data_IF_347658630892
#
_entry.id   IF_347658630892
#
_cell.length_a   1.000
_cell.length_b   1.000
_cell.length_c   1.000
_cell.angle_alpha   90.00
_cell.angle_beta   90.00
_cell.angle_gamma   90.00
#
_symmetry.space_group_name_H-M   'P 1'
#
loop_
_entity.id
_entity.type
_entity.pdbx_description
1 polymer ?
#
# COMPACT_ATOMS: atom_id res chain seq x y z
N UNK A 1 -29.68 3.22 64.58
CA UNK A 1 -29.88 3.79 63.43
C UNK A 1 -29.33 4.90 62.74
N UNK A 2 -28.02 5.18 61.88
CA UNK A 2 -27.88 6.03 60.76
C UNK A 2 -26.88 5.69 59.98
N UNK A 3 -26.59 4.97 59.09
CA UNK A 3 -25.84 4.45 58.07
C UNK A 3 -25.69 6.21 57.48
N UNK A 4 -24.46 6.62 56.98
CA UNK A 4 -24.07 7.88 56.38
C UNK A 4 -23.65 7.30 55.23
N UNK A 5 -24.38 7.36 54.02
CA UNK A 5 -24.21 7.21 52.70
C UNK A 5 -23.11 7.87 52.14
N UNK A 6 -21.88 7.19 51.60
CA UNK A 6 -21.13 8.13 50.78
C UNK A 6 -21.86 7.88 49.31
N UNK A 7 -21.84 9.16 48.73
CA UNK A 7 -22.36 9.54 47.25
C UNK A 7 -21.11 8.54 46.19
N UNK A 8 -21.13 7.53 45.95
CA UNK A 8 -20.47 6.82 44.91
C UNK A 8 -20.43 7.24 43.85
N UNK A 9 -19.83 8.38 43.26
CA UNK A 9 -19.81 9.05 41.96
C UNK A 9 -19.77 8.13 40.56
N UNK A 10 -20.58 7.92 40.19
CA UNK A 10 -20.50 6.73 38.87
C UNK A 10 -19.27 7.40 37.94
N UNK A 11 -18.62 7.21 37.55
CA UNK A 11 -17.44 7.02 36.42
C UNK A 11 -18.53 7.51 35.16
N UNK A 12 -18.86 8.70 34.23
CA UNK A 12 -19.27 8.84 33.05
C UNK A 12 -19.31 7.35 32.29
N UNK A 13 -20.29 7.39 31.48
CA UNK A 13 -20.21 6.19 30.51
C UNK A 13 -18.75 6.39 29.62
N UNK A 14 -18.27 7.65 29.23
CA UNK A 14 -17.49 7.67 28.44
C UNK A 14 -16.12 7.44 29.13
N UNK A 15 -15.91 7.81 30.29
CA UNK A 15 -14.90 7.45 30.87
C UNK A 15 -14.80 5.60 30.92
N UNK A 16 -15.79 4.94 31.19
CA UNK A 16 -15.12 3.66 31.22
C UNK A 16 -15.05 2.98 29.56
N UNK A 17 -15.48 4.06 28.55
CA UNK A 17 -15.20 3.69 27.34
C UNK A 17 -13.73 3.90 26.79
N UNK A 18 -13.12 5.22 27.49
CA UNK A 18 -11.67 5.40 26.96
C UNK A 18 -11.07 4.46 28.14
N UNK A 19 -11.15 3.80 28.96
CA UNK A 19 -10.42 3.14 30.10
C UNK A 19 -10.20 1.79 29.28
N UNK A 20 -11.11 1.31 29.11
CA UNK A 20 -11.17 -0.30 28.24
C UNK A 20 -10.71 -0.11 27.02
N UNK A 21 -10.80 0.73 26.10
CA UNK A 21 -9.71 0.56 24.99
C UNK A 21 -8.44 1.02 25.15
N UNK A 22 -8.11 1.90 26.11
CA UNK A 22 -6.88 2.22 26.49
C UNK A 22 -6.33 0.39 27.26
N UNK A 23 -6.79 -0.24 27.93
CA UNK A 23 -6.63 -1.64 28.28
C UNK A 23 -6.72 -2.22 26.82
N UNK A 24 -7.44 -2.33 26.33
CA UNK A 24 -7.64 -2.97 24.67
C UNK A 24 -6.28 -2.80 23.83
N UNK A 25 -6.02 -1.93 24.07
CA UNK A 25 -4.82 -1.08 23.02
C UNK A 25 -3.74 -1.86 23.83
N UNK A 26 -3.04 -2.03 24.94
CA UNK A 26 -2.17 -2.13 25.97
C UNK A 26 -2.20 -3.41 25.65
N UNK A 27 -3.28 -4.67 25.75
CA UNK A 27 -2.69 -5.66 26.05
C UNK A 27 -2.59 -6.42 24.62
N UNK A 28 -3.10 -5.85 23.19
CA UNK A 28 -2.59 -5.75 22.22
C UNK A 28 -1.20 -5.29 21.64
N UNK A 29 -0.94 -4.34 22.19
CA UNK A 29 0.88 -4.07 22.14
C UNK A 29 1.72 -5.40 22.29
N UNK A 30 1.15 -5.78 24.00
CA UNK A 30 1.66 -6.61 24.30
C UNK A 30 2.11 -8.17 24.03
N UNK A 31 0.44 -8.41 23.24
CA UNK A 31 0.46 -9.75 22.65
C UNK A 31 1.05 -9.71 21.23
N UNK A 32 0.34 -8.81 20.72
CA UNK A 32 1.02 -8.94 18.75
C UNK A 32 1.81 -7.59 18.43
N UNK A 33 2.70 -7.08 19.70
CA UNK A 33 3.39 -5.82 18.93
C UNK A 33 3.07 -5.12 18.09
N UNK A 34 1.45 -4.95 17.93
CA UNK A 34 0.92 -3.38 17.90
C UNK A 34 1.21 -1.84 17.95
N UNK A 35 1.97 -1.40 17.19
CA UNK A 35 2.16 -0.26 17.23
C UNK A 35 1.10 0.86 16.46
N UNK A 36 0.81 1.63 17.29
CA UNK A 36 -0.67 2.71 16.63
C UNK A 36 0.11 3.20 15.28
N UNK A 37 -0.70 2.64 13.77
CA UNK A 37 -0.05 3.25 12.76
C UNK A 37 0.35 5.14 12.72
N UNK A 38 1.53 5.29 12.70
CA UNK A 38 1.75 6.74 12.77
C UNK A 38 0.96 6.91 11.40
N UNK A 39 0.11 8.03 11.57
CA UNK A 39 -0.56 8.66 10.57
C UNK A 39 0.39 9.72 9.37
N UNK A 40 1.36 8.59 8.42
CA UNK A 40 2.16 9.69 7.57
C UNK A 40 0.94 10.44 6.85
N UNK A 41 1.59 11.48 7.19
CA UNK A 41 0.23 12.63 6.79
C UNK A 41 0.64 12.52 5.48
N UNK A 42 -0.30 12.23 4.33
CA UNK A 42 -0.34 12.15 3.05
C UNK A 42 0.31 13.10 2.81
N UNK A 43 1.47 13.21 1.92
CA UNK A 43 1.69 14.86 1.57
C UNK A 43 0.65 15.12 0.47
N UNK A 44 -0.25 15.96 0.82
CA UNK A 44 -1.58 16.23 -0.22
C UNK A 44 -0.95 17.71 -0.50
N UNK A 45 -0.77 17.61 -2.08
CA UNK A 45 -0.41 18.37 -3.06
C UNK A 45 -1.32 19.80 -2.55
N UNK A 46 -0.04 21.15 -2.13
CA UNK A 46 -0.58 22.30 -2.13
C UNK A 46 -2.02 23.24 -2.10
N UNK A 47 -1.78 22.76 -3.53
CA UNK A 47 -2.51 23.42 -4.17
C UNK A 47 -4.16 22.60 -4.29
N UNK A 48 -4.49 21.42 -4.60
CA UNK A 48 -5.59 20.67 -4.46
C UNK A 48 -5.98 21.14 -2.94
N UNK A 49 -5.12 20.98 -1.91
CA UNK A 49 -5.30 21.15 0.06
C UNK A 49 -6.15 22.82 -0.13
N UNK A 50 -5.57 24.11 -0.85
CA UNK A 50 -6.01 25.35 -0.58
C UNK A 50 -7.49 24.94 -1.24
N UNK A 51 -7.70 24.69 -3.31
CA UNK A 51 -8.65 24.51 -3.55
C UNK A 51 -9.82 23.58 -2.47
N UNK A 52 -9.55 22.39 -2.41
CA UNK A 52 -10.84 22.12 -1.30
C UNK A 52 -10.67 23.06 -0.05
N UNK A 53 -10.24 23.63 0.66
CA UNK A 53 -10.41 24.22 1.79
C UNK A 53 -11.48 25.42 1.08
N UNK A 54 -11.03 26.32 0.09
CA UNK A 54 -11.98 27.12 -0.77
C UNK A 54 -12.89 26.51 -0.77
N UNK A 55 -13.39 25.50 -1.34
CA UNK A 55 -14.51 24.97 -1.49
C UNK A 55 -15.83 24.17 -0.44
N UNK A 56 -14.67 23.69 0.53
CA UNK A 56 -15.31 23.76 1.96
C UNK A 56 -16.54 25.01 2.64
N UNK A 57 -15.12 26.50 2.34
CA UNK A 57 -16.07 27.52 2.52
C UNK A 57 -16.88 28.26 2.07
N UNK A 58 -16.61 27.70 0.47
CA UNK A 58 -18.24 27.84 -0.36
C UNK A 58 -19.32 27.39 0.37
N UNK A 59 -19.22 26.05 0.36
CA UNK A 59 -20.19 25.05 1.32
C UNK A 59 -20.66 25.93 2.50
N UNK A 60 -20.24 26.12 3.31
CA UNK A 60 -20.61 26.47 4.48
C UNK A 60 -21.24 28.48 4.27
N UNK A 61 -21.23 28.86 3.17
CA UNK A 61 -21.55 29.91 3.03
C UNK A 61 -22.51 29.98 2.49
N UNK A 62 -22.93 28.95 1.45
CA UNK A 62 -24.09 28.40 0.89
C UNK A 62 -25.35 28.15 1.42
N UNK A 63 -24.86 26.72 2.73
CA UNK A 63 -25.78 26.34 4.01
C UNK A 63 -25.70 27.45 5.18
N UNK A 64 -25.14 28.64 5.35
CA UNK A 64 -25.52 29.31 6.40
C UNK A 64 -25.77 30.86 6.64
N UNK A 65 -25.41 31.32 5.29
CA UNK A 65 -25.50 32.54 4.64
C UNK A 65 -26.43 32.78 3.56
N UNK A 66 -27.92 32.86 4.39
CA UNK A 66 -29.16 33.11 3.42
C UNK A 66 -28.98 34.27 2.45
N UNK A 67 -27.93 35.71 2.44
CA UNK A 67 -28.04 36.80 2.74
C UNK A 67 -27.48 37.49 1.10
N UNK A 68 -26.58 36.00 0.69
CA UNK A 68 -25.63 36.44 -0.48
C UNK A 68 -26.30 35.52 -1.52
N UNK A 69 -26.40 36.02 -3.15
CA UNK A 69 -26.63 35.21 -4.15
C UNK A 69 -26.00 33.73 -4.02
N UNK A 70 -27.17 32.33 -3.62
CA UNK A 70 -26.40 31.32 -4.14
C UNK A 70 -26.62 30.99 -5.02
N UNK A 71 -27.02 31.19 -6.49
CA UNK A 71 -26.38 30.97 -7.95
C UNK A 71 -25.26 31.28 -7.63
N UNK A 72 -24.40 32.64 -7.73
CA UNK A 72 -22.96 32.84 -7.81
C UNK A 72 -22.03 32.08 -7.27
N UNK A 73 -22.52 32.15 -5.90
CA UNK A 73 -21.70 30.65 -5.30
C UNK A 73 -21.66 29.56 -5.33
N UNK A 74 -22.92 29.06 -6.09
CA UNK A 74 -23.07 27.87 -6.92
C UNK A 74 -21.87 27.50 -7.94
N UNK A 75 -21.99 28.91 -9.37
CA UNK A 75 -21.26 28.37 -9.79
C UNK A 75 -19.74 28.68 -9.36
N UNK A 76 -19.45 29.49 -8.55
CA UNK A 76 -17.85 29.43 -7.63
C UNK A 76 -17.10 28.21 -6.65
N UNK A 77 -18.49 27.53 -6.88
CA UNK A 77 -18.54 26.22 -6.02
C UNK A 77 -17.66 25.22 -7.53
N UNK A 78 -18.92 25.16 -8.48
CA UNK A 78 -18.25 24.32 -9.41
C UNK A 78 -16.80 24.32 -10.42
N UNK A 79 -17.04 25.71 -10.24
CA UNK A 79 -15.45 26.21 -10.87
C UNK A 79 -14.47 25.41 -10.11
N UNK A 80 -14.43 25.96 -8.69
CA UNK A 80 -13.21 25.41 -7.35
C UNK A 80 -13.52 23.78 -7.88
N UNK A 81 -14.61 22.90 -8.05
CA UNK A 81 -14.82 21.58 -8.15
C UNK A 81 -13.84 20.91 -9.55
N UNK A 82 -14.62 21.95 -10.79
CA UNK A 82 -13.89 21.24 -11.83
C UNK A 82 -12.03 21.26 -11.87
N UNK A 83 -11.05 22.94 -11.12
CA UNK A 83 -10.37 23.13 -10.41
C UNK A 83 -9.11 21.42 -10.02
N UNK A 84 -9.85 21.53 -8.70
CA UNK A 84 -9.97 20.23 -8.22
C UNK A 84 -9.64 19.02 -9.31
N UNK A 85 -10.54 18.30 -9.85
CA UNK A 85 -10.42 17.55 -10.86
C UNK A 85 -9.31 17.37 -11.90
N UNK A 86 -9.16 18.50 -12.41
CA UNK A 86 -7.86 18.91 -13.01
C UNK A 86 -6.68 18.92 -12.92
N UNK A 87 -6.52 19.55 -11.33
CA UNK A 87 -5.46 19.14 -10.39
C UNK A 87 -5.23 17.76 -10.25
N UNK A 88 -6.06 17.09 -9.79
CA UNK A 88 -6.04 15.45 -9.40
C UNK A 88 -5.40 14.50 -10.55
N UNK A 89 -6.12 15.33 -12.04
CA UNK A 89 -6.01 14.93 -13.04
C UNK A 89 -4.22 14.47 -13.89
N UNK A 90 -3.84 15.78 -13.59
CA UNK A 90 -2.54 16.55 -13.98
C UNK A 90 -1.68 15.11 -12.64
N UNK A 91 -1.92 15.27 -11.56
CA UNK A 91 -0.92 14.63 -10.34
C UNK A 91 -1.11 13.02 -10.79
N UNK A 92 -2.15 12.22 -11.31
CA UNK A 92 -2.12 11.19 -11.52
C UNK A 92 -1.44 10.81 -12.71
N UNK A 93 -1.60 11.66 -13.93
CA UNK A 93 -0.65 11.90 -15.07
C UNK A 93 1.07 11.69 -14.68
N UNK A 94 1.31 13.06 -14.10
CA UNK A 94 2.49 12.79 -13.11
C UNK A 94 3.29 12.01 -12.83
N UNK A 95 2.46 11.15 -12.04
CA UNK A 95 3.07 10.24 -11.46
C UNK A 95 2.32 8.37 -12.32
N UNK A 96 2.38 8.81 -13.20
CA UNK A 96 1.74 7.54 -14.42
C UNK A 96 3.32 7.72 -14.89
N UNK A 97 3.67 8.96 -15.47
CA UNK A 97 4.68 9.23 -15.83
C UNK A 97 5.82 8.81 -15.69
N UNK A 98 5.96 8.97 -14.40
CA UNK A 98 7.40 8.82 -13.80
C UNK A 98 7.35 7.30 -13.47
N UNK A 99 6.45 6.52 -13.12
CA UNK A 99 6.64 5.19 -13.21
C UNK A 99 6.86 4.47 -14.39
N UNK A 100 6.38 4.98 -15.73
CA UNK A 100 6.90 4.90 -17.11
C UNK A 100 8.35 5.21 -17.57
N UNK A 101 8.89 6.40 -16.97
CA UNK A 101 10.26 7.20 -16.78
C UNK A 101 11.41 6.24 -16.03
N UNK A 102 10.77 5.58 -15.31
CA UNK A 102 11.65 4.36 -14.51
C UNK A 102 11.56 3.04 -14.91
N UNK A 103 10.45 2.83 -16.06
CA UNK A 103 11.01 1.43 -16.23
C UNK A 103 11.24 1.30 -17.46
N UNK A 104 11.22 2.60 -18.28
CA UNK A 104 12.01 2.80 -19.77
C UNK A 104 13.28 2.94 -19.44
N UNK A 105 13.95 3.67 -18.48
CA UNK A 105 15.62 3.91 -18.00
C UNK A 105 16.04 2.63 -17.62
N UNK A 106 15.34 1.43 -17.30
CA UNK A 106 15.49 0.39 -16.59
C UNK A 106 16.75 -0.60 -17.71
N UNK A 107 17.27 -1.32 -17.18
CA UNK A 107 17.78 -1.91 -18.29
C UNK A 107 17.16 -3.21 -17.74
N UNK A 108 17.84 -3.47 -19.91
CA UNK A 108 16.67 -4.90 -20.04
C UNK A 108 16.86 -5.92 -19.46
N UNK A 109 17.65 -6.26 -18.91
CA UNK A 109 17.34 -7.68 -18.21
C UNK A 109 16.45 -7.32 -16.80
N UNK A 110 16.68 -6.08 -16.22
CA UNK A 110 15.99 -5.95 -15.06
C UNK A 110 14.54 -5.15 -15.26
N UNK A 111 13.97 -4.74 -16.65
CA UNK A 111 13.09 -3.75 -16.71
C UNK A 111 11.72 -4.63 -16.11
N UNK A 112 11.33 -5.59 -16.51
CA UNK A 112 10.66 -6.76 -16.24
C UNK A 112 10.47 -6.94 -14.84
N UNK A 113 11.27 -6.67 -13.96
CA UNK A 113 11.22 -6.83 -12.21
C UNK A 113 11.16 -5.10 -11.78
N UNK A 114 11.98 -4.38 -12.20
CA UNK A 114 11.34 -2.98 -11.88
C UNK A 114 9.92 -2.08 -12.51
N UNK A 115 9.35 -3.02 -13.75
CA UNK A 115 8.10 -2.66 -13.66
C UNK A 115 6.71 -2.84 -13.26
N UNK A 116 7.45 -4.68 -12.55
CA UNK A 116 6.75 -5.47 -11.60
C UNK A 116 6.47 -4.22 -10.12
N UNK A 117 7.54 -4.19 -9.88
CA UNK A 117 8.14 -3.02 -8.46
C UNK A 117 7.50 -2.18 -8.68
N UNK A 118 7.38 -1.40 -10.22
CA UNK A 118 6.74 0.41 -10.08
C UNK A 118 5.32 -0.01 -10.06
N UNK A 119 4.62 -0.83 -10.64
CA UNK A 119 3.16 -1.05 -11.00
C UNK A 119 2.73 -1.55 -9.51
N UNK A 120 3.48 -2.34 -8.72
CA UNK A 120 2.65 -3.11 -7.58
C UNK A 120 3.70 -3.06 -6.42
N UNK A 121 4.33 -2.06 -6.63
CA UNK A 121 4.93 -1.42 -5.06
C UNK A 121 3.34 -1.43 -4.05
N UNK A 122 2.27 -2.62 -3.48
CA UNK A 122 1.72 -1.70 -2.02
C UNK A 122 3.01 -1.72 -0.93
N UNK A 123 2.67 -0.72 -0.33
CA UNK A 123 3.39 -0.30 0.48
C UNK A 123 3.45 -1.41 1.55
N UNK A 124 4.17 -2.80 1.43
CA UNK A 124 4.02 -3.49 2.72
C UNK A 124 4.34 -2.32 3.94
N UNK A 125 3.41 -3.03 4.83
CA UNK A 125 4.04 -2.23 6.53
C UNK A 125 5.93 -2.88 6.80
N UNK A 126 6.46 -1.75 6.40
CA UNK A 126 7.93 -1.75 6.57
C UNK A 126 7.77 -2.88 8.27
N UNK A 127 8.35 -4.08 8.30
CA UNK A 127 8.73 -4.83 8.84
C UNK A 127 9.48 -4.77 9.88
N UNK A 128 9.21 -3.60 10.66
CA UNK A 128 9.87 -3.18 11.80
C UNK A 128 10.65 -4.23 12.99
N UNK A 129 11.79 -4.81 12.61
CA UNK A 129 12.69 -5.53 13.62
C UNK A 129 13.26 -5.04 14.92
N UNK A 130 12.95 -5.70 15.83
CA UNK A 130 13.16 -5.61 17.34
C UNK A 130 14.48 -5.64 17.71
N UNK A 131 14.95 -5.08 18.34
CA UNK A 131 16.30 -5.94 19.09
C UNK A 131 15.61 -7.17 20.19
N UNK A 132 16.76 -7.45 20.87
CA UNK A 132 16.71 -8.02 22.11
C UNK A 132 15.38 -7.55 23.06
N UNK A 133 16.10 -6.22 23.06
CA UNK A 133 15.60 -4.94 24.27
C UNK A 133 14.38 -4.61 23.94
N UNK A 134 13.68 -5.21 22.61
CA UNK A 134 12.55 -4.47 22.16
C UNK A 134 12.56 -3.22 21.71
N UNK A 135 13.67 -2.61 21.52
CA UNK A 135 13.45 -1.01 20.54
C UNK A 135 14.01 -1.56 18.98
N UNK A 136 13.60 -0.66 18.30
CA UNK A 136 13.66 -1.14 16.90
C UNK A 136 14.75 -0.44 16.59
N UNK A 137 15.20 -1.50 15.41
CA UNK A 137 16.25 -1.80 14.45
C UNK A 137 16.24 -1.07 13.00
N UNK A 138 16.75 0.40 13.08
CA UNK A 138 16.85 1.29 12.11
C UNK A 138 17.84 1.28 10.83
N UNK A 139 19.18 0.26 11.47
CA UNK A 139 19.77 -0.09 10.11
C UNK A 139 19.65 -1.13 9.40
N UNK A 140 19.04 -0.68 8.34
CA UNK A 140 19.01 -1.38 7.22
C UNK A 140 20.28 -2.45 6.96
N UNK A 141 21.40 -2.28 7.32
CA UNK A 141 22.48 -3.15 7.25
C UNK A 141 22.53 -4.41 8.46
N UNK A 142 21.97 -3.36 10.06
CA UNK A 142 21.86 -4.02 11.22
C UNK A 142 20.92 -5.23 11.26
N UNK A 143 19.67 -4.86 10.51
CA UNK A 143 18.61 -5.27 10.36
C UNK A 143 18.66 -6.74 9.00
N UNK A 144 19.83 -6.38 8.04
CA UNK A 144 20.17 -7.81 7.59
C UNK A 144 20.75 -8.66 7.69
N UNK A 145 21.88 -8.11 8.51
CA UNK A 145 22.35 -9.51 9.35
C UNK A 145 21.58 -10.10 9.94
N UNK A 146 20.82 -9.71 10.91
CA UNK A 146 20.13 -10.47 12.21
C UNK A 146 19.06 -11.42 11.27
N UNK A 147 18.56 -10.90 10.43
CA UNK A 147 17.82 -11.59 9.14
C UNK A 147 18.81 -12.90 8.82
N UNK A 148 19.55 -12.21 8.42
CA UNK A 148 20.40 -13.54 7.62
C UNK A 148 21.46 -14.83 9.08
N UNK A 149 21.34 -14.28 10.17
CA UNK A 149 21.59 -15.13 11.19
C UNK A 149 20.55 -15.83 11.39
N UNK A 150 19.02 -15.63 11.40
CA UNK A 150 17.85 -16.19 12.03
C UNK A 150 18.09 -17.36 10.54
N UNK A 151 17.67 -16.71 9.70
CA UNK A 151 17.71 -18.15 8.36
C UNK A 151 18.87 -18.80 8.72
N UNK A 152 20.00 -18.51 8.97
CA UNK A 152 21.41 -19.28 9.38
C UNK A 152 20.97 -20.69 10.17
N UNK A 153 20.54 -19.84 11.44
CA UNK A 153 20.02 -20.98 12.22
C UNK A 153 18.93 -21.93 12.27
N UNK A 154 17.81 -20.98 11.37
CA UNK A 154 16.77 -22.34 11.01
C UNK A 154 17.65 -23.14 9.52
N UNK A 155 17.63 -22.78 9.06
CA UNK A 155 18.06 -23.80 7.60
C UNK A 155 19.62 -24.56 7.55
N UNK A 156 20.76 -24.16 8.41
CA UNK A 156 21.56 -24.35 8.12
C UNK A 156 21.43 -25.16 9.54
N UNK A 157 21.93 -26.62 9.38
CA UNK A 157 21.77 -27.90 10.29
C UNK A 157 23.51 -28.57 10.21
N UNK A 158 23.76 -28.10 11.47
CA UNK A 158 25.20 -28.18 11.63
C UNK A 158 25.67 -29.98 11.33
N UNK A 159 24.85 -30.50 11.45
CA UNK A 159 25.08 -32.40 11.44
C UNK A 159 24.99 -32.19 9.89
N UNK A 160 24.23 -32.02 9.43
CA UNK A 160 24.10 -32.17 7.91
C UNK A 160 25.68 -32.26 6.94
N UNK A 161 25.54 -33.56 6.64
CA UNK A 161 26.63 -33.74 5.84
C UNK A 161 26.72 -32.87 4.33
N UNK A 162 27.27 -32.06 4.18
CA UNK A 162 28.10 -31.45 3.32
C UNK A 162 27.56 -32.35 1.35
N UNK A 163 26.12 -32.06 0.54
CA UNK A 163 26.46 -33.39 -0.20
C UNK A 163 27.65 -32.64 -1.08
N UNK A 164 28.58 -33.63 -0.90
CA UNK A 164 29.97 -33.25 -1.69
C UNK A 164 29.40 -32.96 -3.19
N UNK A 165 29.93 -32.00 -3.94
CA UNK A 165 29.30 -31.96 -5.51
C UNK A 165 30.82 -33.20 -5.64
N UNK A 166 30.06 -33.94 -6.66
CA UNK A 166 30.69 -35.22 -6.98
C UNK A 166 31.41 -34.51 -8.40
N UNK A 167 31.42 -33.40 -8.95
CA UNK A 167 32.51 -32.91 -10.20
C UNK A 167 31.65 -33.48 -11.31
N UNK A 168 30.70 -34.28 -11.19
CA UNK A 168 30.33 -34.74 -11.98
C UNK A 168 28.85 -33.91 -12.57
N UNK A 169 29.24 -33.10 -13.65
CA UNK A 169 28.47 -32.24 -14.50
C UNK A 169 27.68 -33.08 -15.39
N UNK A 170 26.53 -33.19 -14.50
CA UNK A 170 25.29 -33.98 -15.10
C UNK A 170 24.05 -32.89 -15.63
N UNK A 171 24.38 -32.85 -17.27
CA UNK A 171 23.25 -32.24 -17.78
C UNK A 171 22.18 -32.72 -17.63
N UNK A 172 20.95 -31.27 -17.80
CA UNK A 172 19.95 -31.65 -17.35
C UNK A 172 19.24 -32.34 -18.98
N UNK A 173 18.67 -33.45 -18.35
CA UNK A 173 17.95 -34.86 -19.13
C UNK A 173 17.29 -33.61 -20.31
N UNK A 174 16.84 -32.55 -20.26
CA UNK A 174 15.75 -31.90 -21.17
C UNK A 174 16.70 -30.55 -20.36
N UNK A 175 17.65 -29.88 -21.32
CA UNK A 175 17.85 -28.60 -21.14
C UNK A 175 16.92 -27.65 -21.55
N UNK A 176 16.62 -26.69 -20.58
CA UNK A 176 15.81 -25.29 -21.11
C UNK A 176 16.31 -24.58 -22.51
N UNK A 177 16.34 -25.46 -23.78
CA UNK A 177 16.48 -24.29 -24.90
C UNK A 177 15.87 -23.19 -25.19
N UNK A 178 16.32 -22.06 -25.65
CA UNK A 178 15.58 -20.87 -25.74
C UNK A 178 14.48 -20.66 -26.67
N UNK A 179 14.47 -22.12 -27.56
CA UNK A 179 13.19 -22.26 -28.54
C UNK A 179 11.92 -22.75 -27.73
N UNK A 180 12.05 -23.44 -26.15
CA UNK A 180 10.78 -23.88 -25.25
C UNK A 180 10.49 -22.71 -24.84
N UNK A 181 10.78 -21.38 -24.37
CA UNK A 181 10.42 -20.39 -24.20
C UNK A 181 8.76 -19.50 -25.18
N UNK A 182 8.76 -19.62 -26.10
CA UNK A 182 8.36 -19.62 -27.61
C UNK A 182 6.85 -20.08 -27.49
N UNK A 183 7.19 -21.79 -26.96
CA UNK A 183 6.07 -22.25 -27.50
C UNK A 183 4.53 -22.16 -26.43
N UNK A 184 4.86 -21.70 -25.88
CA UNK A 184 3.93 -21.33 -24.44
C UNK A 184 2.93 -20.53 -24.65
N UNK A 185 3.70 -19.21 -24.88
CA UNK A 185 2.75 -17.87 -25.72
C UNK A 185 2.26 -17.92 -26.52
N UNK A 186 2.56 -19.14 -27.79
CA UNK A 186 1.75 -19.24 -29.07
C UNK A 186 0.37 -20.37 -28.78
N UNK A 187 -0.04 -20.57 -27.40
CA UNK A 187 -1.05 -21.65 -27.54
C UNK A 187 -2.40 -21.13 -26.67
N UNK A 188 -2.75 -19.81 -27.31
CA UNK A 188 -4.45 -18.78 -27.60
C UNK A 188 -4.61 -18.83 -28.78
N UNK A 189 -5.06 -20.29 -29.64
CA UNK A 189 -5.64 -19.71 -30.95
C UNK A 189 -6.31 -19.36 -31.27
N UNK A 190 -6.29 -18.20 -31.97
CA UNK A 190 -7.22 -17.04 -32.28
C UNK A 190 -8.18 -18.03 -33.61
N UNK A 191 -9.11 -18.30 -33.59
CA UNK A 191 -10.10 -18.83 -34.08
C UNK A 191 -10.07 -17.69 -35.24
N UNK A 192 -10.40 -18.28 -36.65
CA UNK A 192 -10.78 -17.23 -38.13
C UNK A 192 -11.77 -18.44 -38.29
N UNK A 193 -12.91 -17.78 -38.64
CA UNK A 193 -13.94 -17.43 -39.83
C UNK A 193 -14.43 -18.44 -40.87
N UNK A 194 -15.50 -18.63 -40.35
CA UNK A 194 -16.83 -19.30 -41.39
C UNK A 194 -17.77 -18.23 -42.26
N UNK A 195 -17.09 -18.59 -43.20
CA UNK A 195 -17.30 -17.63 -44.18
C UNK A 195 -18.32 -18.58 -45.12
N UNK A 196 -19.95 -17.77 -45.16
CA UNK A 196 -20.72 -18.16 -46.86
C UNK A 196 -21.79 -17.68 -46.51
N UNK A 197 -23.24 -16.97 -47.14
CA UNK A 197 -23.98 -17.23 -47.89
C UNK A 197 -24.90 -17.74 -46.94
N UNK A 198 -26.53 -16.80 -47.19
CA UNK A 198 -26.93 -16.56 -48.84
C UNK A 198 -28.67 -15.28 -48.18
N UNK A 199 -28.80 -14.89 -49.28
CA UNK A 199 -30.36 -14.12 -49.72
C UNK A 199 -31.13 -13.96 -48.62
N UNK A 200 -32.00 -12.43 -48.42
CA UNK A 200 -32.92 -12.47 -49.51
C UNK A 200 -33.54 -11.42 -48.84
N UNK A 201 -34.06 -10.16 -49.95
CA UNK A 201 -35.29 -9.01 -49.74
C UNK A 201 -34.61 -7.85 -49.13
#
# INVERSE_FOLDING_TARGET
MYLADLPRRGTTTNQRCTSTLHSALEAVADSVGYMPLVKHGKEVDPELSRLSYEQRQLRQLIYNDHTQDVKALRIKRSRRLHWIRERSKALAGDFIDEKLAIIEQSNRSTQMFEATRALFRRHLPSLSLHNSTGGYILSRQEAGIRIKQDFQGQFFDPMRTLVADDGVKRPLNNPITAYTMDVQQARTPFLPSYSSMDQSF
#
